data_IF_092800875225
#
_entry.id   IF_092800875225
#
_cell.length_a   1.000
_cell.length_b   1.000
_cell.length_c   1.000
_cell.angle_alpha   90.00
_cell.angle_beta   90.00
_cell.angle_gamma   90.00
#
_symmetry.space_group_name_H-M   'P 1'
#
loop_
_entity.id
_entity.type
_entity.pdbx_description
1 polymer ?
#
# COMPACT_ATOMS: atom_id res chain seq x y z
N UNK A 1 -39.39 9.28 -4.15
CA UNK A 1 -37.83 9.18 -4.34
C UNK A 1 -37.46 9.49 -2.96
N UNK A 2 -36.00 8.40 -2.97
CA UNK A 2 -35.17 8.55 -1.89
C UNK A 2 -34.53 9.42 -1.64
N UNK A 3 -34.03 10.33 -0.41
CA UNK A 3 -33.53 11.24 -0.37
C UNK A 3 -32.01 10.91 -0.40
N UNK A 4 -30.95 11.44 -1.39
CA UNK A 4 -29.50 11.41 -1.63
C UNK A 4 -28.94 12.50 -0.92
N UNK A 5 -29.05 12.64 0.69
CA UNK A 5 -28.51 13.94 1.36
C UNK A 5 -27.41 12.94 2.24
N UNK A 6 -26.63 12.59 1.97
CA UNK A 6 -25.12 12.13 2.34
C UNK A 6 -24.76 13.54 2.58
N UNK A 7 -24.08 14.06 4.40
CA UNK A 7 -23.92 14.92 4.47
C UNK A 7 -22.29 15.44 4.29
N UNK A 8 -22.00 16.33 3.07
CA UNK A 8 -20.93 16.52 2.24
C UNK A 8 -20.05 16.40 3.62
N UNK A 9 -20.25 17.56 4.70
CA UNK A 9 -19.05 16.88 5.94
C UNK A 9 -19.02 16.23 6.14
N UNK A 10 -19.36 15.47 6.49
CA UNK A 10 -19.10 13.98 6.76
C UNK A 10 -18.52 13.40 5.85
N UNK A 11 -18.22 13.31 4.75
CA UNK A 11 -18.17 12.48 3.49
C UNK A 11 -16.54 13.38 3.43
N UNK A 12 -16.54 14.57 3.73
CA UNK A 12 -14.91 15.20 3.88
C UNK A 12 -14.58 14.83 5.30
N UNK A 13 -14.77 14.55 6.17
CA UNK A 13 -14.20 14.41 7.66
C UNK A 13 -13.86 12.95 7.44
N UNK A 14 -14.29 12.11 7.31
CA UNK A 14 -13.83 10.25 6.81
C UNK A 14 -12.89 10.30 6.17
N UNK A 15 -11.94 10.76 4.98
CA UNK A 15 -11.50 10.90 4.51
C UNK A 15 -10.13 10.93 4.83
N UNK A 16 -9.17 10.12 4.51
CA UNK A 16 -7.29 10.47 5.35
C UNK A 16 -6.60 9.96 4.18
N UNK A 17 -6.03 11.40 3.53
CA UNK A 17 -5.01 11.39 2.76
C UNK A 17 -3.42 11.15 3.15
N UNK A 18 -2.65 10.24 2.80
CA UNK A 18 -0.89 9.95 3.67
C UNK A 18 0.12 9.83 2.73
N UNK A 19 1.31 9.83 2.83
CA UNK A 19 2.48 9.22 1.93
C UNK A 19 3.44 8.49 3.28
N UNK A 20 3.67 7.49 3.23
CA UNK A 20 4.81 6.73 4.00
C UNK A 20 6.02 7.43 3.17
N UNK A 21 7.14 7.88 4.63
CA UNK A 21 8.33 8.31 3.40
C UNK A 21 9.47 7.81 4.46
N UNK A 22 10.38 7.24 4.15
CA UNK A 22 11.54 6.72 4.81
C UNK A 22 12.78 6.51 4.03
N UNK A 23 13.50 5.87 4.73
CA UNK A 23 14.90 5.87 4.06
C UNK A 23 14.71 4.10 3.90
N UNK A 24 15.88 4.09 2.58
CA UNK A 24 16.05 2.83 2.34
C UNK A 24 15.82 1.71 3.47
N UNK A 25 15.36 0.53 2.74
CA UNK A 25 15.27 -0.66 3.56
C UNK A 25 14.41 -0.42 5.18
N UNK A 26 14.13 0.49 5.10
CA UNK A 26 13.18 1.24 6.42
C UNK A 26 11.90 0.53 6.75
N UNK A 27 11.21 -0.72 5.49
CA UNK A 27 10.32 -1.17 5.73
C UNK A 27 8.50 -0.32 4.98
N UNK A 28 9.29 0.62 4.36
CA UNK A 28 8.10 1.33 3.77
C UNK A 28 6.55 0.24 3.16
N UNK A 29 7.40 -0.46 2.44
CA UNK A 29 6.81 -1.16 1.76
C UNK A 29 6.04 -2.42 2.50
N UNK A 30 6.81 -3.32 3.41
CA UNK A 30 6.04 -4.09 4.88
C UNK A 30 4.59 -3.42 5.17
N UNK A 31 4.75 -2.63 5.66
CA UNK A 31 4.06 -1.43 6.49
C UNK A 31 2.55 -1.09 5.12
N UNK A 32 2.78 -1.29 4.45
CA UNK A 32 2.39 -0.41 3.17
C UNK A 32 1.05 -2.03 2.68
N UNK A 33 1.54 -3.08 2.85
CA UNK A 33 0.92 -4.19 3.03
C UNK A 33 -0.13 -4.68 3.93
N UNK A 34 0.54 -4.44 5.08
CA UNK A 34 -0.13 -4.40 6.24
C UNK A 34 -1.29 -3.37 6.24
N UNK A 35 -1.12 -2.12 6.14
CA UNK A 35 -2.51 -1.38 5.87
C UNK A 35 -3.53 -1.86 5.16
N UNK A 36 -2.80 -2.13 3.68
CA UNK A 36 -3.80 -3.22 3.03
C UNK A 36 -4.44 -3.71 3.27
N UNK A 37 -3.72 -4.84 4.02
CA UNK A 37 -4.56 -6.12 4.71
C UNK A 37 -5.77 -5.61 5.73
N UNK A 38 -5.05 -4.64 6.06
CA UNK A 38 -6.40 -4.82 7.39
C UNK A 38 -7.63 -3.42 7.05
N UNK A 39 -7.34 -2.87 5.75
CA UNK A 39 -8.36 -2.59 5.38
C UNK A 39 -8.97 -3.10 4.40
N UNK A 40 -8.94 -4.34 4.10
CA UNK A 40 -9.40 -5.00 3.25
C UNK A 40 -8.61 -5.30 1.94
N UNK A 41 -8.25 -4.61 1.33
CA UNK A 41 -7.38 -4.66 0.27
C UNK A 41 -7.01 -5.38 0.00
N UNK A 42 -7.35 -6.57 -0.11
CA UNK A 42 -6.23 -7.94 0.02
C UNK A 42 -5.82 -8.04 -1.62
N UNK A 43 -6.09 -8.29 -2.92
CA UNK A 43 -5.40 -7.53 -3.94
C UNK A 43 -4.14 -6.44 -4.37
N UNK A 44 -4.71 -5.26 -3.41
CA UNK A 44 -3.59 -4.79 -3.19
C UNK A 44 -2.58 -4.80 -2.69
N UNK A 45 -2.86 -5.62 -1.61
CA UNK A 45 -1.68 -5.88 -0.96
C UNK A 45 -0.72 -7.22 -1.32
N UNK A 46 -1.29 -7.94 -2.20
CA UNK A 46 -0.77 -9.19 -2.56
C UNK A 46 0.17 -8.47 -4.07
N UNK A 47 -0.40 -7.03 -4.85
CA UNK A 47 0.44 -6.67 -5.80
C UNK A 47 1.99 -6.09 -5.22
N UNK A 48 1.78 -5.25 -4.51
CA UNK A 48 2.73 -4.46 -3.42
C UNK A 48 3.76 -5.78 -3.01
N UNK A 49 3.45 -6.53 -2.21
CA UNK A 49 4.62 -8.34 -2.32
C UNK A 49 4.90 -8.44 -3.35
N UNK A 50 4.39 -8.61 -4.37
CA UNK A 50 4.73 -9.29 -5.48
C UNK A 50 5.58 -8.22 -6.21
N UNK A 51 5.69 -7.41 -6.35
CA UNK A 51 6.30 -5.99 -6.76
C UNK A 51 7.63 -5.77 -5.96
N UNK A 52 7.69 -6.33 -4.92
CA UNK A 52 8.80 -6.06 -3.76
C UNK A 52 9.77 -7.62 -4.19
N UNK A 53 9.31 -8.24 -3.87
CA UNK A 53 9.48 -10.06 -4.60
C UNK A 53 10.46 -9.95 -5.77
N UNK A 54 9.91 -9.37 -7.11
CA UNK A 54 10.47 -9.09 -8.11
C UNK A 54 11.61 -8.35 -8.20
N UNK A 55 11.81 -7.48 -7.46
CA UNK A 55 13.10 -6.61 -7.15
C UNK A 55 14.08 -7.45 -6.44
N UNK A 56 13.99 -7.98 -5.45
CA UNK A 56 15.17 -9.05 -5.02
C UNK A 56 14.94 -10.06 -5.93
N UNK A 57 14.71 -11.00 -6.29
CA UNK A 57 14.83 -11.94 -7.61
C UNK A 57 15.53 -11.11 -8.49
N UNK A 58 15.82 -9.95 -9.06
CA UNK A 58 16.24 -9.24 -9.89
C UNK A 58 17.81 -9.29 -9.03
N UNK A 59 17.86 -8.51 -8.28
CA UNK A 59 19.25 -8.01 -7.03
C UNK A 59 19.93 -9.18 -6.86
N UNK A 60 19.04 -10.18 -6.12
CA UNK A 60 20.01 -11.71 -6.07
C UNK A 60 21.02 -12.34 -7.40
N UNK A 61 19.88 -12.30 -8.37
CA UNK A 61 20.77 -12.67 -9.72
C UNK A 61 21.45 -11.64 -10.24
N UNK A 62 21.44 -10.79 -9.72
CA UNK A 62 22.89 -9.38 -9.34
C UNK A 62 23.83 -9.54 -9.01
N UNK A 63 23.84 -10.08 -7.80
CA UNK A 63 24.86 -10.79 -6.93
C UNK A 63 25.21 -11.88 -7.16
N UNK A 64 24.68 -12.94 -7.95
CA UNK A 64 25.24 -13.89 -8.27
C UNK A 64 26.11 -14.12 -9.70
N UNK A 65 26.05 -13.35 -10.41
CA UNK A 65 26.97 -12.32 -11.63
C UNK A 65 27.82 -12.02 -11.17
N UNK A 66 28.49 -11.91 -10.16
CA UNK A 66 29.82 -10.88 -9.50
C UNK A 66 30.55 -11.88 -9.07
#
# INVERSE_FOLDING_TARGET
MPEFTKNFQDEIKRRRTFAIISHPDAGKTTLTEKLLLYGGAIRLAGSVKARRAQKYAASDWMEIEK
#
